data_IF_032367778619
#
_entry.id   IF_032367778619
#
_cell.length_a   1.000
_cell.length_b   1.000
_cell.length_c   1.000
_cell.angle_alpha   90.00
_cell.angle_beta   90.00
_cell.angle_gamma   90.00
#
_symmetry.space_group_name_H-M   'P 1'
#
loop_
_entity.id
_entity.type
_entity.pdbx_description
1 polymer ?
#
# COMPACT_ATOMS: atom_id res chain seq x y z
N UNK A 1 -16.46 -1.85 1.33
CA UNK A 1 -16.09 -1.05 1.35
C UNK A 1 -14.65 -0.70 2.19
N UNK A 2 -13.78 -0.04 1.31
CA UNK A 2 -12.17 -0.01 1.76
C UNK A 2 -12.16 1.51 2.22
N UNK A 3 -11.00 2.01 3.02
CA UNK A 3 -10.70 3.04 3.83
C UNK A 3 -10.98 4.37 3.17
N UNK A 4 -10.58 4.20 1.45
CA UNK A 4 -10.77 4.86 0.71
C UNK A 4 -12.28 5.96 0.75
N UNK A 5 -13.60 5.26 1.25
CA UNK A 5 -14.20 6.10 1.63
C UNK A 5 -14.33 7.23 2.62
N UNK A 6 -13.47 7.07 3.63
CA UNK A 6 -13.02 8.31 4.61
C UNK A 6 -12.04 9.04 4.10
N UNK A 7 -11.60 9.26 2.77
CA UNK A 7 -10.27 10.13 2.42
C UNK A 7 -10.95 11.48 2.55
N UNK A 8 -11.92 11.82 2.22
CA UNK A 8 -12.38 13.15 2.61
C UNK A 8 -12.49 13.79 4.20
N UNK A 9 -12.59 12.50 4.75
CA UNK A 9 -12.10 12.90 6.33
C UNK A 9 -10.80 12.96 6.71
N UNK A 10 -10.24 12.66 6.44
CA UNK A 10 -8.56 12.20 6.36
C UNK A 10 -8.30 13.39 5.62
N UNK A 11 -8.74 14.32 3.96
CA UNK A 11 -7.74 15.20 4.18
C UNK A 11 -8.01 16.33 4.62
N UNK A 12 -8.97 16.45 5.31
CA UNK A 12 -9.58 17.59 6.27
C UNK A 12 -8.75 17.94 7.60
N UNK A 13 -7.88 16.59 8.18
CA UNK A 13 -7.37 16.73 9.18
C UNK A 13 -5.67 17.20 8.78
N UNK A 14 -5.54 16.58 7.43
CA UNK A 14 -4.13 16.66 6.50
C UNK A 14 -3.68 18.21 5.87
N UNK A 15 -5.02 18.87 5.69
CA UNK A 15 -5.18 20.36 5.15
C UNK A 15 -4.21 21.23 5.97
N UNK A 16 -4.86 21.50 6.96
CA UNK A 16 -4.09 22.59 7.74
C UNK A 16 -2.32 21.97 7.96
N UNK A 17 -1.22 21.04 8.21
CA UNK A 17 -0.55 20.69 8.13
C UNK A 17 0.25 20.37 6.89
N UNK A 18 -0.10 20.43 5.89
CA UNK A 18 -0.15 20.70 4.50
C UNK A 18 0.24 22.28 4.26
N UNK A 19 -0.93 22.82 4.55
CA UNK A 19 -0.62 24.53 4.74
C UNK A 19 0.76 24.84 5.18
N UNK A 20 1.33 24.28 6.27
CA UNK A 20 2.54 24.58 6.89
C UNK A 20 3.08 24.32 6.40
N UNK A 21 3.49 22.55 5.95
CA UNK A 21 4.49 22.47 4.96
C UNK A 21 4.63 23.23 3.50
N UNK A 22 3.64 23.64 2.65
CA UNK A 22 3.43 24.50 1.88
C UNK A 22 3.92 26.00 2.07
N UNK A 23 4.20 26.51 3.26
CA UNK A 23 4.59 27.91 3.59
C UNK A 23 6.04 27.39 3.93
N UNK A 24 6.83 26.22 4.22
CA UNK A 24 7.75 26.14 4.47
C UNK A 24 9.10 25.72 3.42
N UNK A 25 7.96 26.04 2.41
CA UNK A 25 8.48 25.34 0.65
C UNK A 25 8.84 24.29 0.88
N UNK A 26 8.22 23.43 1.69
CA UNK A 26 8.36 21.53 1.41
C UNK A 26 8.07 21.08 0.15
N UNK A 27 8.36 20.07 -0.82
CA UNK A 27 7.66 19.54 -1.95
C UNK A 27 7.09 18.42 -1.76
N UNK A 28 6.33 18.12 -2.53
CA UNK A 28 5.55 16.67 -2.14
C UNK A 28 6.63 15.49 -2.26
N UNK A 29 7.32 15.67 -3.41
CA UNK A 29 8.63 14.36 -3.68
C UNK A 29 9.26 14.49 -2.45
N UNK A 30 9.86 15.38 -1.67
CA UNK A 30 10.67 15.31 -0.04
C UNK A 30 9.65 14.34 0.65
N UNK A 31 8.47 14.51 1.07
CA UNK A 31 7.82 14.14 1.64
C UNK A 31 7.31 12.25 1.29
N UNK A 32 7.70 12.33 0.17
CA UNK A 32 7.31 10.61 -0.35
C UNK A 32 8.77 10.22 -0.25
N UNK A 33 9.78 10.57 -0.55
CA UNK A 33 11.40 10.03 -0.15
C UNK A 33 11.37 10.06 1.31
N UNK A 34 11.14 10.67 2.45
CA UNK A 34 10.30 11.01 3.54
C UNK A 34 9.81 9.72 4.44
N UNK A 35 8.53 9.17 3.47
CA UNK A 35 7.86 7.91 3.45
C UNK A 35 8.45 7.01 3.74
N UNK A 36 9.66 6.59 2.46
CA UNK A 36 10.65 5.89 2.14
C UNK A 36 11.73 5.53 3.22
N UNK A 37 11.93 6.62 3.86
CA UNK A 37 13.17 6.73 4.93
C UNK A 37 12.33 6.24 6.10
N UNK A 38 10.72 6.40 6.64
CA UNK A 38 10.44 6.08 7.39
C UNK A 38 10.19 4.20 7.20
N UNK A 39 9.80 3.83 6.29
CA UNK A 39 9.03 2.28 5.62
C UNK A 39 10.69 1.32 6.09
N UNK A 40 11.94 2.38 5.77
CA UNK A 40 13.55 1.76 6.15
C UNK A 40 13.57 1.79 7.41
N UNK A 41 13.30 2.86 8.07
CA UNK A 41 13.74 2.67 9.59
C UNK A 41 12.86 1.84 10.43
N UNK A 42 11.56 1.44 10.16
CA UNK A 42 10.91 0.36 10.49
C UNK A 42 11.57 -1.27 10.75
N UNK A 43 12.62 -1.79 9.39
CA UNK A 43 13.18 -2.61 9.67
C UNK A 43 13.97 -2.73 10.86
N UNK A 44 14.99 -2.08 11.17
CA UNK A 44 15.96 -2.69 12.87
C UNK A 44 14.88 -2.59 13.72
N UNK A 45 13.85 -1.64 13.86
CA UNK A 45 12.89 -1.83 14.76
C UNK A 45 12.53 -3.05 14.79
N UNK A 46 11.43 -3.94 14.49
CA UNK A 46 11.27 -4.95 13.83
C UNK A 46 12.19 -6.29 13.71
N UNK A 47 13.75 -6.04 13.36
CA UNK A 47 15.01 -6.66 14.03
C UNK A 47 14.90 -6.90 15.15
N UNK A 48 15.46 -5.69 16.33
CA UNK A 48 15.29 -5.40 17.44
C UNK A 48 14.27 -5.61 18.31
N UNK A 49 13.37 -5.98 18.00
CA UNK A 49 12.06 -6.55 18.54
C UNK A 49 12.09 -7.88 18.85
N UNK A 50 13.26 -8.58 18.33
CA UNK A 50 13.09 -9.98 18.50
C UNK A 50 14.00 -10.36 19.97
N UNK A 51 14.65 -9.26 20.68
CA UNK A 51 15.23 -9.32 22.25
C UNK A 51 14.31 -8.43 23.25
N UNK A 52 13.82 -7.19 22.46
CA UNK A 52 13.23 -6.58 23.64
C UNK A 52 11.15 -6.05 22.79
N UNK A 53 9.91 -6.41 22.91
CA UNK A 53 9.36 -6.01 22.40
C UNK A 53 8.72 -4.81 22.26
N UNK A 54 9.27 -4.05 23.28
CA UNK A 54 8.67 -2.40 22.76
C UNK A 54 9.37 -1.99 21.76
N UNK A 55 10.33 -2.38 21.05
CA UNK A 55 10.55 -1.59 19.95
C UNK A 55 9.72 -2.47 18.51
N UNK A 56 8.38 -3.28 19.16
CA UNK A 56 7.35 -2.96 17.98
C UNK A 56 6.94 -1.81 18.22
N UNK A 57 6.55 -1.14 19.57
CA UNK A 57 6.11 0.25 18.99
C UNK A 57 6.46 1.10 18.45
N UNK A 58 8.18 1.31 18.36
CA UNK A 58 8.87 1.96 17.46
C UNK A 58 8.44 1.59 15.89
N UNK A 59 8.40 0.09 15.53
CA UNK A 59 8.16 -0.50 14.14
C UNK A 59 6.63 0.13 14.37
N UNK A 60 5.74 0.08 14.54
CA UNK A 60 4.32 0.65 14.11
C UNK A 60 4.68 1.97 14.13
N UNK A 61 5.32 2.83 14.33
CA UNK A 61 5.23 4.23 14.99
C UNK A 61 5.66 4.41 13.08
N UNK A 62 6.42 3.68 12.80
CA UNK A 62 7.69 4.23 11.92
C UNK A 62 6.64 3.71 10.32
N UNK A 63 5.81 2.44 10.45
CA UNK A 63 4.64 2.13 9.71
C UNK A 63 4.37 3.34 9.25
N UNK A 64 3.35 3.94 10.90
CA UNK A 64 2.42 4.89 10.60
C UNK A 64 2.50 6.36 10.38
N UNK A 65 4.18 6.67 10.20
CA UNK A 65 4.56 7.75 9.70
C UNK A 65 4.70 7.45 8.27
N UNK A 66 5.40 6.24 8.00
CA UNK A 66 5.73 6.47 6.04
C UNK A 66 3.65 6.44 5.64
N UNK A 67 2.88 5.96 6.17
CA UNK A 67 1.70 6.11 5.92
C UNK A 67 1.28 7.31 5.77
N UNK A 68 1.46 8.12 7.07
CA UNK A 68 0.69 9.59 6.99
C UNK A 68 1.72 10.18 6.23
N UNK A 69 3.26 10.41 6.21
CA UNK A 69 3.97 11.16 5.11
C UNK A 69 3.27 11.14 3.69
N UNK A 70 2.95 10.15 3.72
CA UNK A 70 2.68 9.69 2.10
C UNK A 70 0.89 9.91 1.86
N UNK A 71 0.14 10.07 3.05
CA UNK A 71 -1.12 10.60 2.62
C UNK A 71 -1.32 12.42 2.59
N UNK A 72 -0.15 12.97 3.02
CA UNK A 72 0.11 14.28 3.17
C UNK A 72 0.70 15.03 2.07
N UNK A 73 1.95 14.20 1.27
CA UNK A 73 2.38 14.02 0.49
C UNK A 73 1.58 14.62 -1.38
N UNK A 74 0.24 13.99 -1.26
CA UNK A 74 -0.81 13.94 -2.34
C UNK A 74 -1.44 15.14 -1.64
N UNK A 75 -1.67 15.13 -0.32
CA UNK A 75 -2.45 16.25 -0.12
C UNK A 75 -1.81 17.82 -0.50
N UNK A 76 -0.62 17.64 -0.10
CA UNK A 76 0.14 18.65 -0.19
C UNK A 76 0.50 19.35 -1.87
N UNK A 77 0.76 17.95 -2.57
CA UNK A 77 0.59 18.41 -4.29
C UNK A 77 -0.59 18.76 -4.90
N UNK A 78 -1.70 18.50 -3.99
CA UNK A 78 -3.12 18.82 -4.67
C UNK A 78 -3.47 20.82 -3.97
N UNK A 79 -3.15 20.76 -3.15
CA UNK A 79 -2.40 22.38 -2.87
C UNK A 79 -2.05 23.75 -3.12
N UNK A 80 -0.67 22.91 -3.66
CA UNK A 80 0.18 23.12 -3.98
C UNK A 80 0.46 23.79 -5.92
N UNK A 81 -1.02 22.87 -6.48
CA UNK A 81 -0.82 22.83 -7.93
C UNK A 81 0.08 21.90 -8.87
N UNK A 82 0.54 20.97 -8.04
CA UNK A 82 1.97 20.27 -8.59
C UNK A 82 2.00 18.89 -8.93
N UNK A 83 0.56 18.44 -8.73
CA UNK A 83 -0.16 16.84 -9.26
C UNK A 83 0.38 16.90 -10.80
N UNK A 84 0.94 15.79 -11.05
CA UNK A 84 1.07 15.73 -12.47
C UNK A 84 1.72 14.17 -12.80
N UNK A 85 2.36 13.70 -13.95
CA UNK A 85 2.87 12.21 -14.01
C UNK A 85 3.94 12.00 -13.65
N UNK A 86 5.09 12.62 -13.35
CA UNK A 86 6.53 12.28 -12.52
C UNK A 86 5.83 11.99 -10.96
N UNK A 87 4.92 12.94 -10.21
CA UNK A 87 4.72 12.99 -9.11
C UNK A 87 3.77 11.44 -9.14
N UNK A 88 3.28 11.12 -9.79
CA UNK A 88 2.18 9.75 -9.57
C UNK A 88 3.60 8.57 -9.75
N UNK A 89 4.08 8.62 -11.08
CA UNK A 89 4.96 7.74 -11.07
C UNK A 89 5.94 7.36 -9.77
N UNK A 90 6.61 8.44 -9.07
CA UNK A 90 7.88 8.68 -7.68
C UNK A 90 6.81 8.02 -6.83
N UNK A 91 5.68 8.43 -6.60
CA UNK A 91 4.82 8.03 -5.16
C UNK A 91 4.44 6.10 -5.57
N UNK A 92 4.31 6.32 -6.69
CA UNK A 92 3.90 4.95 -7.41
C UNK A 92 5.34 3.67 -7.03
N UNK A 93 6.96 4.07 -7.44
CA UNK A 93 7.56 3.59 -6.84
C UNK A 93 8.28 3.49 -5.15
N UNK A 94 7.83 4.83 -4.91
CA UNK A 94 8.18 4.76 -3.29
C UNK A 94 7.02 3.84 -2.37
N UNK A 95 5.92 3.53 -3.22
CA UNK A 95 4.96 2.89 -2.62
C UNK A 95 5.43 1.48 -2.85
N UNK A 96 5.86 1.28 -3.42
CA UNK A 96 5.99 -0.13 -3.37
C UNK A 96 7.32 -0.86 -2.79
N UNK A 97 8.23 -0.01 -2.88
CA UNK A 97 9.55 -0.40 -1.79
C UNK A 97 9.15 -0.44 -0.27
N UNK A 98 8.35 0.83 -0.10
CA UNK A 98 7.91 1.05 1.85
C UNK A 98 6.97 -0.56 1.70
N UNK A 99 6.20 -1.07 0.91
CA UNK A 99 5.38 -1.90 1.41
C UNK A 99 6.53 -3.51 1.11
N UNK A 100 7.48 -3.41 0.52
CA UNK A 100 8.18 -4.31 0.65
C UNK A 100 9.51 -4.85 1.79
N UNK A 101 9.69 -3.32 2.18
CA UNK A 101 10.75 -3.46 3.16
C UNK A 101 10.23 -3.50 4.11
N UNK A 102 8.53 -3.12 4.63
CA UNK A 102 7.88 -3.74 5.38
C UNK A 102 7.59 -4.94 5.73
N UNK A 103 7.13 -5.39 4.70
CA UNK A 103 6.69 -6.96 4.51
C UNK A 103 7.80 -7.65 4.69
N UNK A 104 8.86 -7.22 4.48
CA UNK A 104 10.08 -7.95 4.44
C UNK A 104 10.64 -8.17 6.04
N UNK A 105 10.61 -7.30 6.49
CA UNK A 105 11.44 -6.71 7.91
C UNK A 105 10.30 -8.04 8.54
N UNK A 106 9.01 -7.80 8.68
CA UNK A 106 8.45 -8.99 9.25
C UNK A 106 8.53 -10.13 9.18
N UNK A 107 8.82 -10.64 7.90
CA UNK A 107 8.54 -11.90 7.96
C UNK A 107 10.01 -12.65 8.37
N UNK A 108 11.17 -11.94 7.76
CA UNK A 108 12.54 -12.17 8.21
C UNK A 108 13.08 -12.10 9.57
N UNK A 109 12.55 -11.46 10.49
CA UNK A 109 12.17 -11.27 11.39
C UNK A 109 12.12 -12.62 12.35
N UNK A 110 10.65 -13.27 11.78
CA UNK A 110 10.27 -14.41 12.01
C UNK A 110 8.96 -14.28 12.89
N UNK A 111 8.54 -13.24 12.60
CA UNK A 111 7.06 -13.06 13.26
C UNK A 111 5.98 -13.66 11.78
N UNK A 112 6.29 -14.15 10.58
CA UNK A 112 5.47 -14.69 9.79
C UNK A 112 6.71 -16.13 9.23
N UNK A 113 6.58 -17.05 8.67
CA UNK A 113 7.26 -18.14 7.84
C UNK A 113 8.02 -17.43 6.23
N UNK A 114 8.83 -17.64 5.68
CA UNK A 114 9.21 -17.38 4.85
C UNK A 114 8.30 -17.60 3.79
N UNK A 115 7.65 -18.82 3.68
CA UNK A 115 6.75 -19.16 2.62
C UNK A 115 5.61 -17.74 2.60
N UNK A 116 5.19 -17.59 4.07
CA UNK A 116 3.95 -16.92 4.15
C UNK A 116 4.00 -14.90 3.57
N UNK A 117 5.51 -15.12 4.16
CA UNK A 117 6.28 -13.76 3.44
C UNK A 117 6.26 -13.51 2.07
N UNK A 118 7.07 -14.30 1.62
CA UNK A 118 6.67 -14.55 0.02
C UNK A 118 5.56 -14.67 -0.94
N UNK A 119 4.46 -15.09 -0.38
CA UNK A 119 3.01 -14.90 -0.89
C UNK A 119 2.27 -13.89 -0.52
N UNK A 120 2.69 -13.01 0.86
CA UNK A 120 2.21 -11.89 1.11
C UNK A 120 2.96 -10.36 0.41
N UNK A 121 4.16 -10.49 -0.21
CA UNK A 121 5.27 -9.51 -0.99
C UNK A 121 4.29 -9.98 -2.43
N UNK A 122 4.32 -11.35 -2.77
CA UNK A 122 4.18 -11.22 -4.36
C UNK A 122 2.21 -11.00 -4.62
N UNK A 123 1.63 -11.30 -3.78
CA UNK A 123 0.45 -10.95 -3.78
C UNK A 123 0.42 -9.44 -3.82
N UNK A 124 0.91 -8.77 -2.92
CA UNK A 124 1.14 -7.62 -2.87
C UNK A 124 0.94 -6.51 -4.03
N UNK A 125 2.71 -7.27 -4.47
CA UNK A 125 2.93 -6.51 -6.04
C UNK A 125 2.30 -6.47 -7.06
N UNK A 126 1.42 -8.00 -7.38
CA UNK A 126 0.80 -7.77 -8.32
C UNK A 126 -0.57 -7.48 -8.42
N UNK A 127 -1.21 -7.34 -7.07
CA UNK A 127 -2.52 -6.27 -6.79
C UNK A 127 -1.58 -4.91 -7.56
N UNK A 128 -0.72 -4.55 -7.16
CA UNK A 128 0.03 -3.46 -7.73
C UNK A 128 -0.11 -2.94 -8.92
N UNK A 129 0.73 -3.87 -10.00
CA UNK A 129 0.83 -4.09 -11.15
C UNK A 129 -0.21 -4.79 -12.27
N UNK A 130 -1.13 -4.82 -11.43
CA UNK A 130 -2.67 -5.01 -12.15
C UNK A 130 -3.25 -3.73 -12.60
N UNK A 131 -3.02 -2.79 -11.39
CA UNK A 131 -3.74 -2.00 -12.02
C UNK A 131 -3.04 -1.12 -12.94
N UNK A 132 -1.73 -1.06 -12.55
CA UNK A 132 -0.82 -0.02 -14.01
C UNK A 132 -0.78 -0.94 -15.11
N UNK A 133 -1.27 -2.29 -15.08
CA UNK A 133 -1.57 -2.60 -16.34
C UNK A 133 -2.78 -2.44 -16.77
N UNK A 134 -4.04 -2.39 -16.24
CA UNK A 134 -5.39 -2.20 -16.14
C UNK A 134 -5.30 -0.66 -17.32
N UNK A 135 -4.34 0.08 -17.06
CA UNK A 135 -4.45 1.32 -17.29
C UNK A 135 -3.67 1.44 -18.94
N UNK A 136 -2.41 0.70 -18.91
CA UNK A 136 -1.55 0.21 -19.88
C UNK A 136 -2.14 -0.31 -21.07
N UNK A 137 -3.10 -1.25 -20.96
CA UNK A 137 -4.12 -1.31 -21.83
C UNK A 137 -5.31 -0.68 -22.31
N UNK A 138 -5.61 0.75 -21.72
CA UNK A 138 -6.39 1.50 -21.63
C UNK A 138 -8.35 0.91 -20.84
N UNK A 139 -7.87 -0.48 -19.72
CA UNK A 139 -9.23 -0.91 -19.65
C UNK A 139 -9.67 -0.26 -18.40
N UNK A 140 -8.84 0.99 -18.07
CA UNK A 140 -9.43 2.01 -16.75
C UNK A 140 -8.32 1.77 -15.81
N UNK A 141 -8.77 2.32 -14.84
CA UNK A 141 -8.34 1.93 -13.91
C UNK A 141 -9.13 1.31 -12.56
N UNK A 142 -8.36 -0.04 -12.11
CA UNK A 142 -9.97 -0.40 -11.47
C UNK A 142 -8.87 -0.33 -10.02
N UNK A 143 -9.75 0.33 -9.27
CA UNK A 143 -9.43 0.46 -7.58
C UNK A 143 -10.20 -0.46 -6.88
N UNK A 144 -10.95 -1.48 -7.22
CA UNK A 144 -12.01 -2.33 -6.11
C UNK A 144 -10.75 -3.22 -5.59
N UNK A 145 -10.99 -4.09 -4.97
CA UNK A 145 -10.60 -5.08 -4.26
C UNK A 145 -10.88 -5.19 -2.68
N UNK A 146 -11.04 -6.70 -2.33
CA UNK A 146 -10.62 -6.69 -0.54
C UNK A 146 -10.04 -5.40 0.12
N UNK A 147 -8.94 -5.99 0.24
CA UNK A 147 -8.39 -4.82 0.84
C UNK A 147 -7.22 -3.80 -0.34
N UNK A 148 -7.90 -2.68 0.18
CA UNK A 148 -6.84 -1.25 -0.24
C UNK A 148 -5.04 -1.37 0.18
N UNK A 149 -4.31 -0.40 -0.28
CA UNK A 149 -2.84 -0.13 0.52
C UNK A 149 -2.99 0.81 1.68
N UNK A 150 -3.81 1.23 2.02
CA UNK A 150 -4.47 2.23 3.40
C UNK A 150 -4.79 0.99 4.30
N UNK A 151 -5.47 0.31 4.04
CA UNK A 151 -5.87 -0.88 4.64
C UNK A 151 -5.19 -1.97 5.41
N UNK A 152 -4.21 -2.72 4.33
CA UNK A 152 -2.72 -2.85 5.02
C UNK A 152 -2.38 -2.66 5.48
N UNK A 153 -2.23 -1.20 5.70
CA UNK A 153 -1.33 -0.50 6.19
C UNK A 153 -1.52 -0.14 7.47
N UNK A 154 -3.01 -0.30 7.55
CA UNK A 154 -3.74 -0.09 9.44
C UNK A 154 -3.41 -1.45 9.71
N UNK A 155 -3.93 -2.31 9.24
CA UNK A 155 -4.13 -3.54 9.82
C UNK A 155 -2.28 -4.23 10.17
N UNK A 156 -1.26 -3.77 9.52
CA UNK A 156 0.09 -3.99 9.97
C UNK A 156 0.34 -3.31 11.29
N UNK A 157 -0.21 -2.17 11.43
CA UNK A 157 0.22 -1.69 12.75
C UNK A 157 -0.63 -1.48 13.66
N UNK A 158 -1.85 -1.63 13.59
CA UNK A 158 -2.46 -2.23 14.74
C UNK A 158 -2.02 -3.73 15.39
N UNK A 159 -1.89 -4.91 14.22
CA UNK A 159 -1.49 -6.05 14.36
C UNK A 159 0.38 -6.22 15.05
N UNK A 160 0.89 -5.12 15.27
CA UNK A 160 2.20 -4.80 15.44
C UNK A 160 2.13 -4.12 16.93
N UNK A 161 1.11 -3.20 16.86
CA UNK A 161 0.48 -2.86 18.37
C UNK A 161 0.04 -3.71 19.40
N UNK A 162 -0.88 -4.78 18.88
CA UNK A 162 -1.22 -5.92 19.35
C UNK A 162 -0.71 -6.99 20.10
N UNK A 163 0.52 -7.13 18.81
CA UNK A 163 1.41 -8.30 19.38
C UNK A 163 2.91 -7.76 20.23
N UNK A 164 3.08 -6.70 20.36
CA UNK A 164 3.86 -5.87 21.56
C UNK A 164 3.14 -5.92 22.43
N UNK A 165 2.06 -5.94 22.99
CA UNK A 165 0.85 -5.85 24.21
C UNK A 165 0.97 -7.52 24.32
N UNK A 166 0.36 -8.17 23.26
CA UNK A 166 0.23 -9.40 23.92
C UNK A 166 0.99 -10.37 22.68
N UNK A 167 2.24 -11.17 23.13
CA UNK A 167 3.01 -11.92 22.60
C UNK A 167 3.45 -12.88 22.55
N UNK A 168 2.45 -13.89 23.17
CA UNK A 168 1.88 -15.24 23.08
C UNK A 168 1.67 -15.72 22.02
N UNK A 169 1.66 -16.76 20.90
CA UNK A 169 1.34 -17.22 19.77
C UNK A 169 0.14 -17.79 19.74
N UNK A 170 -1.05 -17.52 19.01
CA UNK A 170 -2.11 -18.15 18.48
C UNK A 170 -1.83 -19.17 17.69
N UNK A 171 -2.11 -20.33 17.86
CA UNK A 171 -2.08 -21.50 17.02
C UNK A 171 -1.19 -21.33 16.14
N UNK A 172 0.43 -21.39 16.41
CA UNK A 172 1.65 -21.05 15.83
C UNK A 172 1.91 -19.53 15.39
N UNK A 173 1.52 -18.60 15.49
CA UNK A 173 1.76 -17.17 14.71
C UNK A 173 1.58 -16.30 15.78
N UNK A 174 2.07 -15.12 16.02
CA UNK A 174 1.75 -14.09 16.81
C UNK A 174 0.38 -13.40 16.38
N UNK A 175 -0.32 -12.07 16.36
CA UNK A 175 -1.25 -11.82 16.11
C UNK A 175 -0.63 -10.93 14.96
N UNK A 176 0.54 -10.29 14.73
CA UNK A 176 0.94 -10.05 13.34
C UNK A 176 1.12 -10.92 12.30
N UNK A 177 1.50 -12.05 13.16
CA UNK A 177 1.86 -12.70 11.68
C UNK A 177 0.52 -13.55 11.03
N UNK A 178 -0.80 -13.64 11.57
CA UNK A 178 -2.18 -13.83 11.22
C UNK A 178 -2.01 -12.59 10.47
N UNK A 179 -1.93 -11.04 10.67
CA UNK A 179 -2.43 -10.08 9.97
C UNK A 179 -1.11 -10.46 7.95
N UNK A 180 -0.05 -11.18 8.48
CA UNK A 180 0.40 -11.67 7.28
C UNK A 180 0.07 -12.28 6.69
N UNK A 181 -0.47 -13.79 6.80
CA UNK A 181 -1.41 -14.62 6.68
C UNK A 181 -3.18 -14.32 5.33
N UNK A 182 -3.31 -13.01 6.53
CA UNK A 182 -4.74 -12.21 5.86
C UNK A 182 -4.44 -11.56 4.63
N UNK A 183 -3.20 -10.83 4.68
CA UNK A 183 -2.97 -9.59 3.96
C UNK A 183 -2.28 -10.81 2.31
N UNK A 184 -1.23 -11.99 2.49
CA UNK A 184 -0.82 -12.87 1.85
C UNK A 184 -2.79 -13.62 1.30
N UNK A 185 -3.39 -13.64 1.69
CA UNK A 185 -4.82 -14.50 1.21
C UNK A 185 -5.78 -13.22 0.65
N UNK A 186 -5.64 -12.01 0.95
CA UNK A 186 -6.74 -11.17 0.53
C UNK A 186 -5.96 -10.97 -0.87
N UNK A 187 -4.78 -10.39 -0.86
CA UNK A 187 -4.02 -9.75 -2.06
C UNK A 187 -3.97 -10.43 -3.00
N UNK A 188 -3.98 -11.90 -2.90
CA UNK A 188 -4.32 -12.86 -4.08
C UNK A 188 -5.68 -13.11 -4.39
N UNK A 189 -6.68 -13.13 -3.61
CA UNK A 189 -8.12 -13.13 -4.32
C UNK A 189 -8.32 -11.84 -4.73
N UNK A 190 -7.68 -10.47 -4.57
CA UNK A 190 -7.81 -8.83 -5.07
C UNK A 190 -7.03 -9.57 -6.24
N UNK A 191 -6.13 -9.72 -6.47
CA UNK A 191 -4.85 -9.97 -7.81
C UNK A 191 -5.80 -10.91 -9.11
N UNK A 192 -6.44 -12.13 -8.20
CA UNK A 192 -7.85 -12.79 -9.03
C UNK A 192 -9.22 -11.98 -9.94
N UNK A 193 -9.60 -11.79 -8.70
CA UNK A 193 -10.55 -10.41 -8.96
C UNK A 193 -10.17 -9.17 -10.27
N UNK A 194 -9.16 -8.85 -10.04
CA UNK A 194 -8.96 -8.23 -10.99
C UNK A 194 -8.00 -8.10 -12.54
N UNK A 195 -8.09 -9.71 -12.37
CA UNK A 195 -7.13 -10.29 -13.70
C UNK A 195 -8.70 -10.40 -14.06
N UNK A 196 -9.56 -11.10 -13.76
CA UNK A 196 -11.49 -11.36 -14.10
C UNK A 196 -11.59 -10.19 -14.73
N UNK A 197 -12.13 -9.02 -14.36
CA UNK A 197 -12.55 -7.69 -14.45
C UNK A 197 -11.80 -7.33 -15.38
N UNK A 198 -10.26 -7.08 -15.42
CA UNK A 198 -9.67 -6.75 -16.91
C UNK A 198 -9.79 -7.15 -18.02
N UNK A 199 -9.76 -8.69 -17.84
CA UNK A 199 -10.16 -9.77 -19.12
C UNK A 199 -11.89 -9.48 -19.61
N UNK A 200 -12.18 -9.54 -18.93
CA UNK A 200 -13.94 -9.10 -19.41
C UNK A 200 -14.19 -7.92 -19.99
N UNK A 201 -13.53 -6.84 -19.25
CA UNK A 201 -13.62 -5.26 -19.63
C UNK A 201 -12.93 -5.02 -21.28
N UNK A 202 -11.79 -5.71 -21.45
CA UNK A 202 -10.59 -6.26 -23.39
C UNK A 202 -11.43 -7.09 -23.99
N UNK A 203 -12.18 -8.24 -23.46
CA UNK A 203 -13.35 -8.65 -24.37
C UNK A 203 -14.18 -8.47 -25.04
N UNK A 204 -14.42 -7.35 -23.69
CA UNK A 204 -16.43 -6.24 -24.79
C UNK A 204 -15.57 -5.53 -25.60
N UNK A 205 -14.44 -4.86 -25.17
CA UNK A 205 -14.19 -4.02 -26.14
C UNK A 205 -13.17 -4.73 -27.37
N UNK A 206 -12.69 -5.62 -27.56
CA UNK A 206 -12.71 -6.55 -29.10
C UNK A 206 -14.15 -7.06 -29.55
N UNK A 207 -14.99 -7.12 -28.88
CA UNK A 207 -16.42 -7.74 -29.75
C UNK A 207 -16.47 -6.22 -30.12
N UNK A 208 -16.94 -5.18 -29.44
CA UNK A 208 -17.49 -3.95 -30.02
C UNK A 208 -16.63 -3.37 -31.41
N UNK A 209 -15.37 -3.23 -31.39
CA UNK A 209 -14.40 -3.28 -32.55
C UNK A 209 -14.84 -4.01 -33.82
N UNK A 210 -14.78 -5.37 -33.26
CA UNK A 210 -15.31 -6.04 -34.52
C UNK A 210 -16.97 -6.27 -35.08
N UNK A 211 -17.41 -5.44 -34.22
CA UNK A 211 -19.15 -4.78 -34.84
C UNK A 211 -18.88 -4.02 -35.99
N UNK A 212 -17.77 -3.11 -35.77
CA UNK A 212 -17.69 -1.91 -36.29
C UNK A 212 -17.47 -2.01 -37.73
N UNK A 213 -18.86 -1.57 -39.09
CA UNK A 213 -18.92 -1.45 -40.77
C UNK A 213 -17.11 -1.22 -41.15
N UNK A 214 -16.82 -1.97 -41.84
CA UNK A 214 -15.44 -1.40 -42.22
C UNK A 214 -15.64 -0.45 -43.48
N UNK A 215 -14.11 0.20 -43.27
CA UNK A 215 -14.54 1.83 -44.30
C UNK A 215 -14.46 0.97 -45.75
N UNK A 216 -15.43 1.72 -45.77
CA UNK A 216 -15.17 1.72 -47.56
C UNK A 216 -13.83 1.29 -48.40
N UNK A 217 -13.64 0.51 -49.37
CA UNK A 217 -12.49 0.80 -49.44
C UNK A 217 -12.94 1.35 -50.73
#
# INVERSE_FOLDING_TARGET
>A
MTINSFRNHATKILHPLALILEKRRITANNLSILSLIFATLSIPMYYYSTNDHTYLFMAALFVFLNSFTDALDGTLARITKTEGPSGDFLDHIIDRYSDVFILCAIFFTGYASLKIGLIAVTGVLLTSYLGTQAQAVNAGRHYGGILGRADRLVIIILATIATALYSEKIFYYSILGWSMILIATTSHITAIQRIHHIWQALKKESEDITKLPKPYK
#
